data_IF_215258724825
#
_entry.id   IF_215258724825
#
_cell.length_a   1.000
_cell.length_b   1.000
_cell.length_c   1.000
_cell.angle_alpha   90.00
_cell.angle_beta   90.00
_cell.angle_gamma   90.00
#
_symmetry.space_group_name_H-M   'P 1'
#
loop_
_entity.id
_entity.type
_entity.pdbx_description
1 polymer ?
#
# COMPACT_ATOMS: atom_id res chain seq x y z
N UNK A 1 -5.46 -63.65 14.02
CA UNK A 1 -6.51 -61.92 14.38
C UNK A 1 -5.36 -61.24 13.34
N UNK A 2 -5.63 -60.73 12.62
CA UNK A 2 -5.30 -59.70 11.52
C UNK A 2 -4.81 -58.12 12.11
N UNK A 3 -4.44 -58.22 12.43
CA UNK A 3 -3.59 -56.71 13.51
C UNK A 3 -2.76 -56.01 11.96
N UNK A 4 -2.17 -56.82 11.26
CA UNK A 4 -1.14 -55.86 10.21
C UNK A 4 -2.15 -54.88 9.24
N UNK A 5 -3.10 -55.94 9.03
CA UNK A 5 -4.27 -55.09 7.72
C UNK A 5 -5.07 -53.57 8.59
N UNK A 6 -5.45 -53.50 9.56
CA UNK A 6 -5.98 -52.58 10.35
C UNK A 6 -5.08 -51.73 10.75
N UNK A 7 -3.68 -52.09 10.94
CA UNK A 7 -2.73 -50.95 11.31
C UNK A 7 -2.57 -50.05 9.60
N UNK A 8 -2.62 -50.87 8.68
CA UNK A 8 -2.23 -50.11 7.54
C UNK A 8 -3.71 -49.30 7.13
N UNK A 9 -4.94 -49.67 7.04
CA UNK A 9 -6.14 -48.78 7.03
C UNK A 9 -6.17 -47.80 8.18
N UNK A 10 -5.71 -47.73 9.35
CA UNK A 10 -6.02 -46.83 10.10
C UNK A 10 -4.52 -45.71 9.55
N UNK A 11 -3.78 -46.14 8.88
CA UNK A 11 -2.83 -45.14 9.11
C UNK A 11 -2.71 -44.72 7.90
N UNK A 12 -3.44 -45.21 6.78
CA UNK A 12 -4.28 -44.88 5.53
C UNK A 12 -4.99 -43.65 5.57
N UNK A 13 -6.26 -44.07 6.38
CA UNK A 13 -7.52 -42.82 7.03
C UNK A 13 -6.55 -41.77 7.76
N UNK A 14 -5.42 -41.85 8.24
CA UNK A 14 -4.64 -40.66 8.76
C UNK A 14 -3.95 -39.69 8.07
N UNK A 15 -3.61 -40.30 7.33
CA UNK A 15 -2.60 -40.15 5.96
C UNK A 15 -3.71 -38.95 5.28
N UNK A 16 -5.06 -39.57 4.98
CA UNK A 16 -5.91 -39.01 4.31
C UNK A 16 -6.57 -37.83 5.16
N UNK A 17 -6.80 -37.96 6.57
CA UNK A 17 -7.16 -37.21 7.38
C UNK A 17 -6.31 -35.64 7.14
N UNK A 18 -4.77 -36.25 7.52
CA UNK A 18 -3.78 -34.94 7.59
C UNK A 18 -3.73 -34.41 6.18
N UNK A 19 -4.08 -34.88 5.11
CA UNK A 19 -4.15 -34.14 3.44
C UNK A 19 -4.72 -32.85 3.65
N UNK A 20 -6.22 -34.01 4.02
CA UNK A 20 -7.36 -32.59 3.93
C UNK A 20 -7.31 -31.77 5.09
N UNK A 21 -6.70 -31.70 6.33
CA UNK A 21 -6.81 -30.61 7.26
C UNK A 21 -5.00 -29.60 6.52
N UNK A 22 -4.30 -30.06 5.88
CA UNK A 22 -3.43 -29.22 5.87
C UNK A 22 -4.27 -28.62 4.69
N UNK A 23 -4.87 -29.10 3.58
CA UNK A 23 -4.98 -28.44 2.47
C UNK A 23 -6.08 -27.42 3.21
N UNK A 24 -6.95 -27.69 4.43
CA UNK A 24 -8.27 -26.25 5.16
C UNK A 24 -7.17 -25.59 5.78
N UNK A 25 -6.36 -25.80 6.62
CA UNK A 25 -5.05 -25.03 6.90
C UNK A 25 -4.71 -24.38 6.13
N UNK A 26 -4.20 -24.50 5.00
CA UNK A 26 -3.92 -23.52 3.84
C UNK A 26 -4.78 -22.72 3.24
N UNK A 27 -5.71 -23.31 3.01
CA UNK A 27 -6.96 -22.11 2.08
C UNK A 27 -7.16 -21.04 3.90
N UNK A 28 -7.05 -21.50 4.99
CA UNK A 28 -7.51 -20.57 5.94
C UNK A 28 -6.67 -19.64 5.99
N UNK A 29 -5.54 -20.04 6.26
CA UNK A 29 -4.23 -19.23 6.54
C UNK A 29 -4.05 -18.61 5.91
N UNK A 30 -4.81 -18.51 4.03
CA UNK A 30 -4.15 -17.62 2.72
C UNK A 30 -5.67 -16.67 2.84
N UNK A 31 -7.26 -16.64 3.19
CA UNK A 31 -8.16 -15.99 3.81
C UNK A 31 -7.85 -14.69 5.04
N UNK A 32 -6.73 -15.43 6.30
CA UNK A 32 -6.73 -14.87 7.11
C UNK A 32 -5.89 -13.68 7.12
N UNK A 33 -4.38 -14.17 5.91
CA UNK A 33 -3.78 -13.34 5.64
C UNK A 33 -3.94 -12.10 5.06
N UNK A 34 -4.61 -12.44 3.86
CA UNK A 34 -5.82 -11.09 3.09
C UNK A 34 -6.62 -10.09 4.28
N UNK A 35 -7.35 -10.75 5.42
CA UNK A 35 -8.15 -10.01 5.84
C UNK A 35 -7.50 -9.05 7.03
N UNK A 36 -6.29 -9.84 7.78
CA UNK A 36 -5.00 -9.24 8.73
C UNK A 36 -4.92 -8.01 7.63
N UNK A 37 -4.13 -8.21 6.60
CA UNK A 37 -3.46 -7.57 5.60
C UNK A 37 -4.32 -6.12 5.61
N UNK A 38 -6.03 -6.01 4.89
CA UNK A 38 -6.64 -5.07 4.84
C UNK A 38 -7.03 -4.43 5.86
N UNK A 39 -7.23 -5.23 7.12
CA UNK A 39 -6.83 -4.16 8.39
C UNK A 39 -6.24 -3.93 8.47
N UNK A 40 -4.76 -3.99 8.49
CA UNK A 40 -3.11 -3.00 8.69
C UNK A 40 -3.39 -2.35 7.98
N UNK A 41 -3.49 -2.25 6.67
CA UNK A 41 -3.60 -1.48 5.82
C UNK A 41 -4.84 -0.37 6.09
N UNK A 42 -5.82 -0.28 6.63
CA UNK A 42 -6.86 0.64 6.90
C UNK A 42 -6.67 1.18 8.02
N UNK A 43 -5.79 0.33 9.13
CA UNK A 43 -5.44 0.85 10.46
C UNK A 43 -4.00 1.88 10.26
N UNK A 44 -3.11 1.84 9.33
CA UNK A 44 -2.39 2.44 8.09
C UNK A 44 -2.74 3.91 8.05
N UNK A 45 -3.89 4.36 7.26
CA UNK A 45 -4.92 5.09 7.15
C UNK A 45 -5.58 6.00 7.99
N UNK A 46 -6.03 5.63 9.31
CA UNK A 46 -6.31 5.90 10.40
C UNK A 46 -5.48 6.71 11.35
N UNK A 47 -4.16 5.94 11.00
CA UNK A 47 -3.37 6.65 11.78
C UNK A 47 -2.67 8.15 10.88
N UNK A 48 -2.99 8.01 9.78
CA UNK A 48 -2.71 9.32 8.96
C UNK A 48 -3.52 10.11 9.13
N UNK A 49 -4.80 9.67 9.05
CA UNK A 49 -6.28 10.40 9.35
C UNK A 49 -5.88 11.54 10.64
N UNK A 50 -5.54 10.22 11.91
CA UNK A 50 -5.32 11.38 13.40
C UNK A 50 -3.96 12.12 13.48
N UNK A 51 -2.88 12.01 12.18
CA UNK A 51 -1.60 13.05 12.97
C UNK A 51 -2.40 14.10 11.72
N UNK A 52 -2.90 13.93 11.07
CA UNK A 52 -3.73 15.47 10.18
C UNK A 52 -4.73 16.12 11.01
N UNK A 53 -5.42 15.67 11.63
CA UNK A 53 -6.23 16.07 12.93
C UNK A 53 -5.80 16.82 14.60
N UNK A 54 -4.67 15.75 14.38
CA UNK A 54 -3.71 16.11 15.57
C UNK A 54 -2.54 17.34 15.10
N UNK A 55 -2.60 17.63 13.90
CA UNK A 55 -1.40 18.53 13.09
C UNK A 55 -2.66 19.08 12.12
N UNK A 56 -3.32 20.00 11.75
CA UNK A 56 -4.05 20.83 10.76
C UNK A 56 -2.71 21.43 10.29
N UNK A 57 -2.18 21.86 10.36
CA UNK A 57 -0.91 22.23 9.81
C UNK A 57 -0.47 21.65 8.42
N UNK A 58 -0.66 20.12 8.76
CA UNK A 58 -0.56 19.45 7.52
C UNK A 58 -1.36 19.11 6.36
N UNK A 59 -2.53 20.14 6.41
CA UNK A 59 -3.44 20.25 5.13
C UNK A 59 -2.43 21.47 4.52
N UNK A 60 -1.83 22.01 4.77
CA UNK A 60 -0.93 22.91 3.97
C UNK A 60 -0.31 22.08 2.74
N UNK A 61 -0.26 20.77 2.85
CA UNK A 61 0.67 19.81 1.93
C UNK A 61 -0.67 19.90 0.50
N UNK A 62 -2.19 19.71 0.53
CA UNK A 62 -2.79 19.73 -0.61
C UNK A 62 -2.63 21.10 -1.52
N UNK A 63 -1.62 22.27 -1.06
CA UNK A 63 -1.38 23.45 -1.81
C UNK A 63 -1.24 22.82 -3.46
N UNK A 64 -2.24 23.36 -4.16
CA UNK A 64 -1.54 22.68 -5.61
C UNK A 64 -0.97 24.16 -6.20
N UNK A 65 -0.75 25.22 -5.88
CA UNK A 65 0.33 26.50 -6.38
C UNK A 65 1.46 26.71 -5.23
N UNK A 66 2.06 25.96 -4.92
CA UNK A 66 3.20 25.74 -3.80
C UNK A 66 3.23 27.41 -3.33
N UNK A 67 2.27 27.53 -2.47
CA UNK A 67 2.04 28.88 -1.47
C UNK A 67 3.26 28.61 0.04
N UNK A 68 3.54 26.98 0.13
CA UNK A 68 4.52 26.50 0.96
C UNK A 68 5.80 26.96 1.14
N UNK A 69 6.13 27.89 -0.05
CA UNK A 69 7.73 28.95 -0.21
C UNK A 69 7.61 29.79 0.55
N UNK A 70 6.34 30.08 1.96
CA UNK A 70 6.27 31.04 2.85
C UNK A 70 6.21 30.11 4.24
N UNK A 71 6.58 28.94 4.24
CA UNK A 71 6.61 28.09 5.14
C UNK A 71 7.73 28.33 6.30
N UNK A 72 8.11 28.27 7.50
CA UNK A 72 8.99 28.07 8.49
C UNK A 72 9.65 26.67 8.00
N UNK A 73 10.78 26.59 8.00
CA UNK A 73 11.56 25.33 8.22
C UNK A 73 11.11 24.26 8.72
N UNK A 74 10.89 23.80 9.92
CA UNK A 74 10.26 23.56 10.91
C UNK A 74 8.88 22.89 10.40
N UNK A 75 8.62 23.54 9.57
CA UNK A 75 6.96 23.47 9.06
C UNK A 75 7.19 22.43 7.97
N UNK A 76 8.09 22.99 6.89
CA UNK A 76 8.60 22.12 6.21
C UNK A 76 9.01 20.97 6.11
N UNK A 77 9.97 21.06 7.15
CA UNK A 77 10.25 19.58 7.54
C UNK A 77 9.12 18.42 8.23
N UNK A 78 8.41 19.13 8.89
CA UNK A 78 7.11 18.13 9.49
C UNK A 78 6.50 17.78 8.61
N UNK A 79 6.18 18.98 6.97
CA UNK A 79 5.14 17.77 5.96
C UNK A 79 6.13 16.97 5.35
N UNK A 80 7.31 17.29 4.94
CA UNK A 80 8.63 16.11 4.58
C UNK A 80 8.38 15.22 4.93
N UNK A 81 8.53 14.81 6.51
CA UNK A 81 7.99 13.61 7.14
C UNK A 81 6.68 12.89 7.28
N UNK A 82 6.12 13.82 6.97
CA UNK A 82 4.65 13.22 6.44
C UNK A 82 4.68 12.85 5.49
N UNK A 83 4.92 13.51 4.21
CA UNK A 83 4.95 12.89 3.05
C UNK A 83 5.81 11.22 2.91
N UNK A 84 6.72 10.91 4.19
CA UNK A 84 7.66 9.71 4.05
C UNK A 84 6.77 9.11 4.56
N UNK A 85 6.26 9.28 5.23
CA UNK A 85 5.33 8.43 6.21
C UNK A 85 4.41 7.55 5.39
N UNK A 86 3.14 8.72 4.63
CA UNK A 86 2.12 8.35 3.70
C UNK A 86 3.32 7.74 2.58
N UNK A 87 4.31 7.84 2.31
CA UNK A 87 5.46 7.06 1.15
C UNK A 87 5.46 5.41 1.45
N UNK A 88 5.57 5.24 2.61
CA UNK A 88 5.52 4.24 3.73
C UNK A 88 5.01 3.28 3.66
N UNK A 89 3.44 4.14 3.83
CA UNK A 89 2.08 3.23 3.91
C UNK A 89 1.72 2.55 2.54
N UNK A 90 1.98 3.64 1.52
CA UNK A 90 1.91 3.32 0.09
C UNK A 90 2.59 1.96 -0.21
N UNK A 91 4.25 2.04 -0.09
CA UNK A 91 4.94 1.11 -0.40
C UNK A 91 4.59 -0.31 -0.04
N UNK A 92 3.81 -0.39 1.76
CA UNK A 92 3.86 -1.33 2.18
C UNK A 92 2.69 -2.09 1.64
N UNK A 93 1.48 -1.03 1.17
CA UNK A 93 0.28 -1.97 0.52
C UNK A 93 0.86 -2.21 -0.65
N UNK A 94 1.38 -1.35 -1.45
CA UNK A 94 1.92 -1.86 -3.28
C UNK A 94 2.79 -3.11 -3.43
N UNK A 95 3.46 -3.57 -2.04
CA UNK A 95 4.01 -4.87 -2.01
C UNK A 95 3.54 -6.23 -1.87
N UNK A 96 2.64 -5.53 -0.77
CA UNK A 96 1.16 -7.10 -0.63
C UNK A 96 0.31 -7.15 -2.09
N UNK A 97 0.32 -6.20 -2.33
CA UNK A 97 -0.52 -6.26 -3.92
C UNK A 97 0.39 -6.82 -5.08
N UNK A 98 1.54 -6.74 -5.42
CA UNK A 98 2.24 -6.98 -6.43
C UNK A 98 3.00 -8.15 -6.26
N UNK A 99 3.78 -9.02 -4.75
CA UNK A 99 4.62 -9.55 -4.52
C UNK A 99 3.96 -10.22 -3.46
N UNK A 100 2.89 -10.25 -2.36
CA UNK A 100 2.52 -11.50 -1.31
C UNK A 100 1.82 -11.92 -1.88
N UNK A 101 0.22 -11.28 -3.32
CA UNK A 101 -1.02 -12.25 -3.46
C UNK A 101 -1.42 -12.56 -4.65
N UNK A 102 -1.66 -13.33 -5.28
CA UNK A 102 -2.50 -13.96 -6.40
C UNK A 102 -3.24 -12.88 -5.97
N UNK A 103 -3.56 -12.02 -6.72
CA UNK A 103 -4.87 -10.96 -6.98
C UNK A 103 -6.09 -11.87 -7.34
N UNK A 104 -6.74 -11.26 -6.60
CA UNK A 104 -8.37 -11.79 -7.18
C UNK A 104 -9.56 -10.40 -7.33
N UNK A 105 -10.48 -10.72 -8.16
CA UNK A 105 -11.34 -9.46 -8.32
C UNK A 105 -11.25 -8.45 -7.36
N UNK A 106 -11.60 -9.05 -5.97
CA UNK A 106 -11.73 -8.09 -4.55
C UNK A 106 -10.31 -7.33 -4.34
N UNK A 107 -9.52 -7.99 -4.61
CA UNK A 107 -8.43 -7.41 -4.17
C UNK A 107 -7.98 -6.51 -5.37
N UNK A 108 -8.28 -6.69 -6.75
CA UNK A 108 -8.51 -5.85 -7.69
C UNK A 108 -8.88 -4.55 -7.18
N UNK A 109 -10.34 -4.69 -7.13
CA UNK A 109 -11.34 -3.57 -6.62
C UNK A 109 -10.27 -3.22 -5.51
N UNK A 110 -10.12 -3.26 -4.45
CA UNK A 110 -9.57 -3.06 -3.36
C UNK A 110 -7.99 -2.10 -3.85
N UNK A 111 -7.30 -2.74 -4.38
CA UNK A 111 -6.01 -1.92 -4.94
C UNK A 111 -6.26 -0.45 -5.75
N UNK A 112 -7.29 -1.00 -6.56
CA UNK A 112 -7.26 0.32 -7.42
C UNK A 112 -7.98 1.87 -6.46
N UNK A 113 -8.85 1.34 -5.18
CA UNK A 113 -8.93 2.66 -3.93
C UNK A 113 -7.25 2.77 -4.35
N UNK A 114 -6.58 2.09 -3.21
CA UNK A 114 -5.28 2.67 -2.91
C UNK A 114 -4.90 3.46 -4.24
N UNK A 115 -4.86 3.12 -5.08
CA UNK A 115 -4.03 3.34 -6.68
C UNK A 115 -4.76 4.93 -6.42
N UNK A 116 -6.31 5.12 -6.87
CA UNK A 116 -6.72 6.13 -6.62
C UNK A 116 -6.12 7.35 -5.85
N UNK A 117 -5.89 6.39 -4.51
CA UNK A 117 -6.05 7.80 -3.21
C UNK A 117 -4.30 8.25 -3.45
N UNK A 118 -3.22 7.41 -3.75
CA UNK A 118 -2.08 7.97 -3.68
C UNK A 118 -1.86 8.84 -5.46
N UNK A 119 -2.50 8.91 -6.50
CA UNK A 119 -3.14 9.12 -7.79
C UNK A 119 -3.17 10.67 -7.34
N UNK A 120 -4.36 10.88 -6.34
CA UNK A 120 -5.14 12.15 -5.67
C UNK A 120 -4.26 12.84 -5.28
N UNK A 121 -3.29 12.27 -4.14
CA UNK A 121 -2.09 12.81 -3.17
C UNK A 121 -1.00 12.89 -3.96
N UNK A 122 -0.67 12.58 -5.73
CA UNK A 122 0.57 13.30 -6.10
C UNK A 122 0.01 14.06 -6.93
N UNK A 123 -1.67 14.20 -7.52
CA UNK A 123 -2.07 15.33 -8.27
C UNK A 123 -2.22 16.48 -7.61
N UNK A 124 -2.55 16.69 -6.30
CA UNK A 124 -3.05 17.63 -5.54
C UNK A 124 -1.45 18.78 -4.82
N UNK A 125 -0.36 17.72 -4.48
CA UNK A 125 0.51 18.25 -3.57
C UNK A 125 1.87 17.96 -4.46
N UNK A 126 2.15 19.49 -5.10
CA UNK A 126 3.18 19.82 -5.73
C UNK A 126 4.24 19.46 -5.13
N UNK A 127 4.49 19.29 -3.69
CA UNK A 127 5.34 18.89 -2.34
C UNK A 127 5.72 17.42 -2.51
N UNK A 128 4.60 16.65 -2.72
CA UNK A 128 4.80 15.37 -2.47
C UNK A 128 5.71 14.81 -3.95
N UNK A 129 4.95 15.85 -4.95
CA UNK A 129 6.15 15.35 -6.55
C UNK A 129 7.65 15.46 -6.17
N UNK A 130 7.36 16.92 -5.61
CA UNK A 130 9.42 17.41 -5.25
C UNK A 130 10.13 15.82 -4.45
N UNK A 131 9.39 15.85 -3.29
CA UNK A 131 10.04 14.40 -2.94
C UNK A 131 10.08 13.15 -3.52
N UNK A 132 9.25 12.84 -4.10
CA UNK A 132 9.40 11.66 -5.50
C UNK A 132 10.27 11.92 -6.09
N UNK A 133 10.97 12.81 -6.88
CA UNK A 133 11.89 13.09 -7.60
C UNK A 133 13.00 13.05 -6.80
N UNK A 134 13.51 13.33 -5.43
CA UNK A 134 15.03 13.28 -4.74
C UNK A 134 15.11 12.22 -4.97
N UNK A 135 16.85 12.23 -5.36
CA UNK A 135 17.12 10.84 -5.46
C UNK A 135 17.85 10.25 -4.02
N UNK A 136 17.94 10.96 -3.14
CA UNK A 136 17.81 10.52 -1.49
C UNK A 136 16.73 9.62 -1.26
N UNK A 137 15.31 10.29 -1.69
CA UNK A 137 14.27 9.67 -1.03
C UNK A 137 14.46 8.16 -1.62
N UNK A 138 14.64 8.43 -3.62
CA UNK A 138 13.95 7.28 -4.24
C UNK A 138 14.81 5.76 -4.11
N UNK A 139 16.39 6.44 -3.02
CA UNK A 139 17.33 4.99 -2.51
C UNK A 139 16.55 4.30 -1.17
N UNK A 140 15.70 4.98 -1.04
CA UNK A 140 14.76 4.22 0.52
C UNK A 140 13.81 3.52 -0.19
N UNK A 141 13.34 3.80 -1.21
CA UNK A 141 12.24 2.36 -1.61
C UNK A 141 12.76 1.56 -2.75
N UNK A 142 12.06 0.27 -3.04
CA UNK A 142 12.30 -0.71 -4.10
C UNK A 142 11.78 -0.03 -5.70
N UNK A 143 12.53 -0.55 -6.49
CA UNK A 143 12.61 -0.22 -7.71
C UNK A 143 11.37 -0.03 -8.55
N UNK A 144 10.44 -1.13 -8.39
CA UNK A 144 9.47 -1.19 -8.86
C UNK A 144 8.14 -0.28 -7.90
N UNK A 145 8.22 0.14 -7.08
CA UNK A 145 7.14 1.23 -6.11
C UNK A 145 8.02 2.37 -6.98
N UNK A 146 9.17 2.77 -7.21
CA UNK A 146 9.07 4.00 -7.79
C UNK A 146 8.59 4.08 -9.01
N UNK A 147 9.02 3.15 -9.73
CA UNK A 147 8.69 3.14 -11.33
C UNK A 147 7.16 3.39 -11.04
N UNK A 148 6.33 2.17 -10.24
CA UNK A 148 4.66 3.23 -10.15
C UNK A 148 4.55 4.40 -10.06
N UNK A 149 5.41 4.98 -8.84
CA UNK A 149 5.16 6.30 -8.80
C UNK A 149 5.66 6.94 -9.77
N UNK A 150 6.67 7.07 -10.50
CA UNK A 150 7.27 7.98 -12.02
C UNK A 150 6.13 7.88 -13.09
N UNK A 151 5.50 6.78 -13.09
CA UNK A 151 3.93 6.77 -14.02
C UNK A 151 3.22 7.45 -13.57
N UNK A 152 2.54 7.91 -12.75
CA UNK A 152 1.39 8.44 -12.06
C UNK A 152 2.04 9.91 -12.08
N UNK A 153 3.40 10.34 -11.29
CA UNK A 153 3.64 11.43 -11.72
C UNK A 153 4.16 12.12 -13.29
N UNK A 154 3.97 11.01 -14.05
CA UNK A 154 4.08 11.54 -15.57
C UNK A 154 2.78 11.72 -16.39
N UNK A 155 1.47 10.82 -15.27
CA UNK A 155 0.23 10.80 -16.16
C UNK A 155 -0.13 12.18 -15.59
N UNK A 156 0.01 12.61 -14.05
CA UNK A 156 -0.42 14.31 -13.75
C UNK A 156 0.20 15.45 -14.12
N UNK A 157 1.36 15.29 -14.90
CA UNK A 157 2.01 16.15 -15.53
C UNK A 157 1.31 16.59 -16.86
N UNK A 158 1.25 15.56 -17.80
CA UNK A 158 0.35 15.48 -18.80
C UNK A 158 -1.16 15.60 -19.14
N UNK A 159 -2.26 15.70 -17.39
CA UNK A 159 -3.02 16.19 -17.71
C UNK A 159 -3.39 17.42 -16.86
N UNK A 160 -2.77 18.06 -16.41
CA UNK A 160 -2.28 19.37 -16.46
C UNK A 160 -2.14 20.44 -17.17
N UNK A 161 -1.13 19.69 -18.74
CA UNK A 161 -0.80 20.92 -19.64
C UNK A 161 -1.67 20.48 -21.06
N UNK A 162 -3.02 19.52 -20.50
CA UNK A 162 -3.86 19.97 -21.24
C UNK A 162 -5.08 20.50 -20.85
N UNK A 163 -5.51 20.88 -19.84
CA UNK A 163 -6.18 22.00 -18.89
C UNK A 163 -5.85 23.27 -18.94
N UNK A 164 -4.48 23.54 -19.25
CA UNK A 164 -3.94 24.97 -19.51
C UNK A 164 -4.18 25.42 -20.97
N UNK A 165 -4.31 24.42 -22.05
CA UNK A 165 -4.87 24.82 -23.40
C UNK A 165 -6.19 24.54 -23.64
N UNK A 166 -6.96 24.89 -22.56
CA UNK A 166 -8.80 24.30 -23.46
C UNK A 166 -9.18 26.38 -22.57
#
# INVERSE_FOLDING_TARGET
>A
MNTPVWLIVISALSFVNSVIFTFVLWRDNYVLLRSTARQEHNRLLLEIDKYLVDSPDLWAMWDEHGAQSNLSPEHQMKIRQFVYLVMNVYETVFDFYHHLVRRNAADEAHWTKWHNIITEFLRTSAFAREVVADVKTRRNYSEGFITYLDRIVASVQAGQKKDEKT
#
